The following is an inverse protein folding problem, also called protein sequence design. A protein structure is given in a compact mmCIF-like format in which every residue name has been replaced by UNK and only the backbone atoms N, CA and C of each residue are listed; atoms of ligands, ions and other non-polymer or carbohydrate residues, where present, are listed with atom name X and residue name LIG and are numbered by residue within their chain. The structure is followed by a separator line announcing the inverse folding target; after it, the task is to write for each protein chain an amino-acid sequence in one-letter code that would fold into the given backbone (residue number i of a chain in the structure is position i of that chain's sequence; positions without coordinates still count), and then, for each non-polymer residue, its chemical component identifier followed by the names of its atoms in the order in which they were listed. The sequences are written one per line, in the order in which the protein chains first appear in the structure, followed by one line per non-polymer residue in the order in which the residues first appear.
data_IF_703077722243
#
_entry.id   IF_703077722243
#
_cell.length_a   1.000
_cell.length_b   1.000
_cell.length_c   1.000
_cell.angle_alpha   90.00
_cell.angle_beta   90.00
_cell.angle_gamma   90.00
#
_symmetry.space_group_name_H-M   'P 1'
#
loop_
_entity.id
_entity.type
_entity.pdbx_description
1 polymer ?
#
# COMPACT_ATOMS: atom_id res chain seq x y z
N UNK A 1 -15.01 -19.35 -4.15
CA UNK A 1 -15.47 -17.89 -4.06
C UNK A 1 -14.69 -17.28 -5.42
N UNK A 2 -14.98 -16.20 -6.02
CA UNK A 2 -14.22 -15.67 -7.25
C UNK A 2 -13.43 -14.32 -6.38
N UNK A 3 -12.03 -14.41 -6.52
CA UNK A 3 -11.71 -13.27 -6.10
C UNK A 3 -11.48 -12.46 -7.39
N UNK A 4 -12.36 -11.28 -7.62
CA UNK A 4 -11.67 -10.60 -9.01
C UNK A 4 -11.36 -9.52 -8.44
N UNK A 5 -10.53 -8.62 -9.48
CA UNK A 5 -9.69 -7.20 -9.55
C UNK A 5 -10.38 -6.18 -8.94
N UNK A 6 -11.52 -6.57 -9.65
CA UNK A 6 -12.76 -5.24 -8.85
C UNK A 6 -12.53 -5.60 -7.31
N UNK A 7 -13.74 -6.60 -6.87
CA UNK A 7 -13.31 -6.88 -5.57
C UNK A 7 -12.62 -6.51 -4.49
N UNK A 8 -11.14 -6.94 -4.92
CA UNK A 8 -9.70 -6.89 -4.24
C UNK A 8 -9.47 -5.58 -4.45
N UNK A 9 -9.57 -4.39 -5.30
CA UNK A 9 -9.12 -3.04 -5.09
C UNK A 9 -10.49 -2.76 -4.01
N UNK A 10 -11.84 -2.98 -3.99
CA UNK A 10 -12.89 -2.08 -2.69
C UNK A 10 -12.36 -2.66 -1.43
N UNK A 11 -11.74 -4.50 -1.49
CA UNK A 11 -11.58 -4.76 -0.11
C UNK A 11 -10.16 -3.89 0.52
N UNK A 12 -9.27 -3.38 -0.62
CA UNK A 12 -8.29 -2.89 0.13
C UNK A 12 -8.46 -1.85 0.89
N UNK A 13 -9.04 -1.07 -0.70
CA UNK A 13 -9.77 0.43 0.20
C UNK A 13 -10.42 0.46 1.69
N UNK A 14 -11.15 -0.47 1.25
CA UNK A 14 -12.17 -0.27 3.04
C UNK A 14 -10.94 -0.86 3.80
N UNK A 15 -10.31 -1.57 3.64
CA UNK A 15 -8.74 -2.22 5.15
C UNK A 15 -8.17 -0.94 5.33
N UNK A 16 -7.41 -0.27 4.13
CA UNK A 16 -6.92 1.51 4.35
C UNK A 16 -7.79 2.20 4.95
N UNK A 17 -8.80 2.33 4.84
CA UNK A 17 -9.95 3.36 6.00
C UNK A 17 -10.31 2.79 7.21
N UNK A 18 -10.75 1.50 7.28
CA UNK A 18 -11.05 0.78 8.66
C UNK A 18 -9.44 0.83 9.79
N UNK A 19 -8.23 0.21 9.28
CA UNK A 19 -7.30 0.09 9.59
C UNK A 19 -6.09 1.22 9.71
N UNK A 20 -6.65 2.40 8.94
CA UNK A 20 -5.73 3.39 8.58
C UNK A 20 -4.48 3.12 8.45
N UNK A 21 -3.87 2.13 7.62
CA UNK A 21 -2.70 1.52 7.13
C UNK A 21 -2.28 2.08 5.72
N UNK A 22 -1.22 2.28 5.57
CA UNK A 22 -0.86 2.02 3.60
C UNK A 22 -1.84 0.94 2.99
N UNK A 23 -2.04 1.31 1.62
CA UNK A 23 -2.19 0.29 0.71
C UNK A 23 -1.61 -1.41 1.06
N UNK A 24 -0.61 -0.94 0.72
CA UNK A 24 0.96 -2.02 1.20
C UNK A 24 0.02 -2.76 2.22
N UNK A 25 0.29 -2.74 4.14
CA UNK A 25 0.15 -3.45 4.99
C UNK A 25 -1.69 -3.47 4.35
N UNK A 26 -2.78 -3.00 3.79
CA UNK A 26 -3.72 -3.30 3.82
C UNK A 26 -3.81 -4.79 2.96
N UNK A 27 -3.07 -4.88 1.87
CA UNK A 27 -2.89 -5.60 0.95
C UNK A 27 -1.86 -7.47 1.72
N UNK A 28 -1.10 -6.83 2.20
CA UNK A 28 -0.84 -7.85 3.68
C UNK A 28 -2.07 -8.75 4.66
N UNK A 29 -2.43 -7.87 5.02
CA UNK A 29 -3.69 -8.33 5.76
C UNK A 29 -4.42 -9.14 5.17
N UNK A 30 -5.14 -8.57 3.73
CA UNK A 30 -5.76 -9.30 3.15
C UNK A 30 -5.31 -10.44 2.84
N UNK A 31 -4.41 -10.54 2.79
CA UNK A 31 -3.49 -11.81 2.30
C UNK A 31 -3.41 -12.88 3.32
N UNK A 32 -3.20 -12.15 4.59
CA UNK A 32 -3.34 -13.03 5.70
C UNK A 32 -4.29 -13.39 6.24
N UNK A 33 -5.61 -12.50 6.10
CA UNK A 33 -7.00 -13.14 6.73
C UNK A 33 -8.07 -13.78 5.45
N UNK A 34 -7.25 -13.75 4.53
CA UNK A 34 -7.73 -14.91 3.14
C UNK A 34 -7.20 -16.22 3.20
N UNK A 35 -6.12 -16.40 4.52
CA UNK A 35 -4.70 -17.48 3.74
C UNK A 35 -4.30 -17.51 2.38
N UNK A 36 -3.94 -16.37 1.82
CA UNK A 36 -3.76 -15.63 0.57
C UNK A 36 -2.32 -15.51 0.00
N UNK A 37 -1.52 -15.96 -1.05
CA UNK A 37 0.00 -15.70 -1.21
C UNK A 37 -0.06 -14.46 -2.07
N UNK A 38 1.00 -14.07 -1.30
CA UNK A 38 1.65 -12.03 -1.95
C UNK A 38 1.83 -12.45 -3.34
N UNK A 39 1.87 -13.30 -3.98
CA UNK A 39 1.78 -13.26 -5.12
C UNK A 39 0.66 -14.39 -6.62
N UNK A 40 -0.11 -14.99 -5.47
CA UNK A 40 -1.33 -15.22 -6.00
C UNK A 40 -2.65 -13.58 -6.14
N UNK A 41 -2.04 -13.08 -5.24
CA UNK A 41 -2.95 -11.39 -5.32
C UNK A 41 -1.60 -10.00 -6.39
N UNK A 42 -0.95 -10.45 -6.50
CA UNK A 42 0.12 -9.79 -7.42
C UNK A 42 -0.35 -9.95 -8.64
N UNK A 43 -1.19 -11.15 -9.25
CA UNK A 43 -2.03 -10.63 -10.62
C UNK A 43 -3.37 -10.31 -10.54
N UNK A 44 -3.78 -10.02 -9.40
CA UNK A 44 -5.06 -9.62 -9.30
C UNK A 44 -4.62 -7.97 -8.91
N UNK A 45 -3.84 -7.24 -8.26
CA UNK A 45 -3.36 -5.89 -8.29
C UNK A 45 -3.03 -5.36 -9.73
N UNK A 46 -4.01 -4.37 -10.05
CA UNK A 46 -4.07 -4.02 -11.15
C UNK A 46 -3.54 -2.86 -11.75
N UNK A 47 -2.57 -2.75 -12.56
CA UNK A 47 -1.70 -1.54 -12.63
C UNK A 47 -1.84 -0.10 -12.12
N UNK A 48 -3.02 0.58 -12.57
CA UNK A 48 -3.82 1.29 -11.83
C UNK A 48 -3.83 1.39 -10.24
N UNK A 49 -3.71 0.20 -9.46
CA UNK A 49 -3.68 -0.22 -8.25
C UNK A 49 -2.22 0.06 -7.97
N UNK A 50 -1.20 -0.62 -8.68
CA UNK A 50 -0.24 -0.33 -8.48
C UNK A 50 0.93 1.09 -8.53
N UNK A 51 0.35 1.71 -9.35
CA UNK A 51 0.52 3.03 -9.40
C UNK A 51 -0.25 3.67 -7.97
N UNK A 52 -1.32 3.90 -7.88
CA UNK A 52 -1.74 4.58 -6.33
C UNK A 52 -0.88 3.58 -5.51
N UNK A 53 -0.39 2.86 -5.56
CA UNK A 53 0.10 2.25 -4.16
C UNK A 53 1.92 2.87 -4.28
N UNK A 54 2.17 3.40 -5.14
CA UNK A 54 3.55 3.96 -5.34
C UNK A 54 3.54 5.45 -5.14
N UNK A 55 2.22 6.20 -5.64
CA UNK A 55 1.95 7.50 -5.57
C UNK A 55 1.95 7.67 -4.01
N UNK A 56 1.16 6.83 -3.21
CA UNK A 56 0.62 7.21 -1.98
C UNK A 56 2.29 6.56 -1.34
N UNK A 57 3.05 5.62 -1.51
CA UNK A 57 4.38 5.70 -1.13
C UNK A 57 5.34 6.94 -1.33
N UNK A 58 5.03 7.62 -2.21
CA UNK A 58 5.65 8.59 -2.74
C UNK A 58 5.02 9.75 -1.89
N UNK A 59 3.93 9.99 -1.98
CA UNK A 59 3.18 10.95 -1.59
C UNK A 59 2.89 11.19 0.17
N UNK A 60 3.14 9.97 0.83
CA UNK A 60 3.79 9.31 2.21
C UNK A 60 5.21 9.98 2.06
N UNK A 61 5.61 10.95 2.27
CA UNK A 61 6.94 11.34 2.64
C UNK A 61 7.42 10.96 4.67
N UNK A 62 7.29 9.56 4.36
CA UNK A 62 8.83 8.89 4.89
C UNK A 62 10.04 9.66 4.54
N UNK A 63 10.12 10.45 3.77
CA UNK A 63 11.06 11.60 3.13
C UNK A 63 10.69 13.16 4.23
N UNK A 64 10.41 12.83 5.39
CA UNK A 64 10.84 13.87 6.06
C UNK A 64 12.25 14.24 5.31
N UNK A 65 12.37 14.98 3.99
CA UNK A 65 13.43 15.80 4.53
C UNK A 65 14.15 16.20 6.00
N UNK A 66 15.36 15.04 6.18
CA UNK A 66 16.32 15.35 7.71
C UNK A 66 17.18 16.29 6.41
N UNK A 67 16.59 17.40 5.35
CA UNK A 67 17.28 19.03 5.29
C UNK A 67 17.66 19.22 6.29
N UNK A 68 17.30 19.10 7.75
CA UNK A 68 18.51 19.81 8.33
C UNK A 68 19.80 19.97 7.93
N UNK A 69 20.10 20.74 7.24
CA UNK A 69 21.40 21.52 6.94
C UNK A 69 21.96 21.51 8.44
N UNK A 70 22.54 20.52 9.07
CA UNK A 70 23.65 21.34 10.39
C UNK A 70 24.86 21.18 9.40
N UNK A 71 24.73 22.30 8.72
CA UNK A 71 26.20 23.13 8.17
C UNK A 71 26.74 23.01 9.77
N UNK A 72 27.83 22.57 9.79
CA UNK A 72 28.08 22.87 11.33
C UNK A 72 28.84 24.17 10.86
N UNK A 73 28.51 25.79 11.24
CA UNK A 73 29.11 26.40 11.70
C UNK A 73 30.46 26.52 12.31
N UNK A 74 31.10 26.99 11.93
CA UNK A 74 32.68 27.35 13.32
C UNK A 74 33.34 25.90 13.97
#
# INVERSE_FOLDING_TARGET
MILTKKKFSTSIEQLVIDKRCSYIDAIVIFCQDNHLEPDAVKGLVTPPLKEKIKAEAVGLKMVKDSGSKAKLPI
#
